data_IF_367795292886
#
_entry.id   IF_367795292886
#
_cell.length_a   1.000
_cell.length_b   1.000
_cell.length_c   1.000
_cell.angle_alpha   90.00
_cell.angle_beta   90.00
_cell.angle_gamma   90.00
#
_symmetry.space_group_name_H-M   'P 1'
#
loop_
_entity.id
_entity.type
_entity.pdbx_description
1 polymer ?
#
# COMPACT_ATOMS: atom_id res chain seq x y z
N UNK A 1 12.37 -19.41 11.14
CA UNK A 1 11.69 -18.29 11.23
C UNK A 1 11.83 -17.07 10.21
N UNK A 2 12.72 -17.17 9.32
CA UNK A 2 12.85 -15.89 8.58
C UNK A 2 11.63 -16.54 7.04
N UNK A 3 11.75 -17.81 6.64
CA UNK A 3 10.72 -18.31 5.46
C UNK A 3 9.19 -18.11 5.83
N UNK A 4 8.78 -18.73 7.51
CA UNK A 4 7.14 -18.47 7.74
C UNK A 4 7.20 -16.82 8.10
N UNK A 5 8.30 -16.19 8.55
CA UNK A 5 8.13 -14.25 8.92
C UNK A 5 7.54 -13.94 6.88
N UNK A 6 8.54 -14.12 6.09
CA UNK A 6 8.21 -14.03 4.67
C UNK A 6 6.82 -14.47 3.92
N UNK A 7 6.60 -15.67 4.50
CA UNK A 7 5.36 -16.47 4.06
C UNK A 7 3.89 -15.20 4.33
N UNK A 8 3.86 -15.08 5.87
CA UNK A 8 3.12 -14.23 6.60
C UNK A 8 3.10 -13.07 5.83
N UNK A 9 3.69 -12.81 5.86
CA UNK A 9 4.14 -10.98 5.32
C UNK A 9 3.30 -11.00 3.74
N UNK A 10 4.00 -12.04 2.83
CA UNK A 10 3.77 -11.66 1.65
C UNK A 10 1.71 -12.48 1.63
N UNK A 11 1.51 -13.40 2.11
CA UNK A 11 1.01 -13.88 1.80
C UNK A 11 -0.76 -13.38 2.88
N UNK A 12 -0.09 -12.97 3.46
CA UNK A 12 -1.37 -12.47 4.77
C UNK A 12 -1.68 -10.84 5.28
N UNK A 13 0.06 -10.62 5.24
CA UNK A 13 -0.20 -9.04 6.05
C UNK A 13 -0.51 -7.92 4.34
N UNK A 14 0.41 -8.16 3.49
CA UNK A 14 0.66 -6.69 2.38
C UNK A 14 -0.90 -7.29 1.95
N UNK A 15 -1.35 -8.54 1.74
CA UNK A 15 -2.59 -8.21 0.65
C UNK A 15 -4.15 -7.70 1.91
N UNK A 16 -3.75 -7.88 3.17
CA UNK A 16 -5.16 -7.44 4.08
C UNK A 16 -4.77 -5.92 4.18
N UNK A 17 -3.70 -5.27 4.29
CA UNK A 17 -3.49 -3.92 4.54
C UNK A 17 -3.52 -3.03 3.12
N UNK A 18 -3.57 -3.45 2.09
CA UNK A 18 -3.83 -3.04 0.55
C UNK A 18 -5.25 -2.94 0.72
N UNK A 19 -5.90 -4.27 1.00
CA UNK A 19 -7.51 -4.70 0.58
C UNK A 19 -8.44 -3.19 1.84
N UNK A 20 -7.47 -2.90 2.99
CA UNK A 20 -8.05 -2.33 4.27
C UNK A 20 -7.61 -0.54 3.53
N UNK A 21 -6.83 -0.05 3.16
CA UNK A 21 -6.39 1.17 2.11
C UNK A 21 -7.49 1.62 1.56
N UNK A 22 -7.55 0.67 0.54
CA UNK A 22 -8.41 0.32 -0.97
C UNK A 22 -9.91 0.73 -0.31
N UNK A 23 -10.16 0.29 0.18
CA UNK A 23 -11.88 0.10 1.27
C UNK A 23 -11.78 1.44 2.02
N UNK A 24 -10.84 2.19 2.81
CA UNK A 24 -10.43 3.02 3.19
C UNK A 24 -10.57 4.67 2.22
N UNK A 25 -10.02 4.31 1.30
CA UNK A 25 -9.91 5.44 0.00
C UNK A 25 -11.52 5.35 -0.33
N UNK A 26 -12.35 4.59 -0.72
CA UNK A 26 -13.50 4.37 -1.50
C UNK A 26 -14.47 5.16 -0.13
N UNK A 27 -14.41 4.78 1.28
CA UNK A 27 -15.13 5.27 2.04
C UNK A 27 -15.16 6.75 2.54
N UNK A 28 -14.15 7.49 2.08
CA UNK A 28 -13.24 8.47 2.36
C UNK A 28 -13.55 9.52 1.21
N UNK A 29 -14.36 9.15 0.02
CA UNK A 29 -14.32 9.30 -1.32
C UNK A 29 -14.95 11.20 -1.20
N UNK A 30 -15.91 11.11 -0.22
CA UNK A 30 -16.57 12.72 -0.01
C UNK A 30 -16.20 13.65 1.08
N UNK A 31 -15.15 13.54 1.65
CA UNK A 31 -14.43 14.23 2.59
C UNK A 31 -13.97 14.73 2.54
N UNK A 32 -14.03 15.97 1.68
CA UNK A 32 -13.09 16.95 1.48
C UNK A 32 -12.55 17.39 2.83
N UNK A 33 -11.02 17.77 2.65
CA UNK A 33 -9.90 18.43 3.41
C UNK A 33 -8.92 19.85 2.71
N UNK A 34 -8.32 20.43 4.16
CA UNK A 34 -7.51 21.21 3.13
C UNK A 34 -5.94 20.45 3.34
N UNK A 35 -5.62 20.56 2.03
CA UNK A 35 -4.13 20.11 1.53
C UNK A 35 -3.04 20.94 2.52
N UNK A 36 -1.75 19.83 2.79
CA UNK A 36 -0.85 20.43 3.53
C UNK A 36 0.80 20.23 2.31
N UNK A 37 1.22 21.42 2.08
CA UNK A 37 2.62 21.21 1.44
C UNK A 37 3.72 21.87 2.43
N UNK A 38 4.60 21.59 2.65
CA UNK A 38 5.63 22.10 4.19
C UNK A 38 4.84 22.50 5.28
N UNK A 39 3.96 21.29 5.16
CA UNK A 39 3.06 21.97 6.69
C UNK A 39 2.50 23.45 6.37
N UNK A 40 2.18 23.92 5.43
CA UNK A 40 1.45 24.92 4.96
C UNK A 40 0.42 24.34 4.44
N UNK A 41 -1.28 25.29 4.41
CA UNK A 41 -2.68 24.84 3.75
C UNK A 41 -2.01 25.56 2.01
N UNK A 42 -2.29 23.95 1.38
CA UNK A 42 -2.82 23.86 0.18
C UNK A 42 -3.86 23.84 -0.05
N UNK A 43 -4.26 23.54 -1.99
CA UNK A 43 -5.31 23.29 -2.64
C UNK A 43 -6.11 22.13 -1.38
N UNK A 44 -7.49 21.97 -1.39
CA UNK A 44 -8.18 21.09 -1.21
C UNK A 44 -8.53 19.37 -2.13
N UNK A 45 -8.77 18.45 -1.31
CA UNK A 45 -8.05 17.19 -2.30
C UNK A 45 -9.46 16.74 -1.17
N UNK A 46 -9.91 15.61 -1.48
CA UNK A 46 -10.84 14.30 -0.67
C UNK A 46 -9.52 13.42 0.46
N UNK A 47 -9.95 13.26 1.90
CA UNK A 47 -9.27 12.07 2.18
C UNK A 47 -9.59 10.80 1.58
N UNK A 48 -10.00 10.61 0.80
CA UNK A 48 -10.06 9.30 -0.17
C UNK A 48 -8.56 9.30 -1.47
N UNK A 49 -8.99 10.52 -1.78
CA UNK A 49 -7.53 11.01 -2.40
C UNK A 49 -6.33 10.72 -1.77
N UNK A 50 -6.15 11.08 -0.35
CA UNK A 50 -4.71 11.16 0.23
C UNK A 50 -4.98 9.26 0.56
N UNK A 51 -5.88 8.53 1.12
CA UNK A 51 -5.61 7.40 1.17
C UNK A 51 -5.19 6.33 -0.42
N UNK A 52 -5.92 6.83 -1.59
CA UNK A 52 -5.57 6.09 -2.49
C UNK A 52 -3.77 6.07 -2.76
N UNK A 53 -3.32 7.00 -2.23
CA UNK A 53 -1.84 7.38 -2.06
C UNK A 53 -1.03 6.99 -1.74
N UNK A 54 -1.32 6.22 0.01
CA UNK A 54 -1.08 5.20 0.73
C UNK A 54 -0.92 3.44 -0.21
N UNK A 55 -2.34 3.54 -0.73
CA UNK A 55 -2.51 2.32 -1.47
C UNK A 55 -1.54 2.33 -2.64
N UNK A 56 -1.39 2.82 -3.50
CA UNK A 56 -0.59 3.38 -4.96
C UNK A 56 1.14 3.07 -3.69
N UNK A 57 1.13 3.81 -3.43
CA UNK A 57 2.65 3.61 -2.72
C UNK A 57 3.15 2.45 -1.54
N UNK A 58 2.01 1.71 -1.45
CA UNK A 58 2.03 0.24 -1.21
C UNK A 58 2.36 -1.01 -2.01
N UNK A 59 1.30 -0.92 -3.64
CA UNK A 59 1.36 -1.44 -4.83
C UNK A 59 3.01 -1.28 -5.18
N UNK A 60 3.14 -0.26 -5.50
CA UNK A 60 4.76 0.15 -5.80
C UNK A 60 5.49 -0.88 -5.35
N UNK A 61 5.41 -0.45 -3.62
CA UNK A 61 6.67 -1.32 -2.48
C UNK A 61 6.59 -2.81 -3.06
N UNK A 62 5.40 -3.36 -3.12
CA UNK A 62 5.00 -5.05 -3.20
C UNK A 62 5.59 -5.62 -4.94
N UNK A 63 5.58 -4.98 -5.64
CA UNK A 63 5.94 -4.76 -7.39
C UNK A 63 7.46 -5.66 -7.03
N UNK A 64 8.56 -5.24 -6.37
CA UNK A 64 9.88 -5.73 -6.68
C UNK A 64 9.81 -7.15 -5.68
N UNK A 65 8.95 -7.17 -4.14
CA UNK A 65 8.77 -8.29 -3.91
C UNK A 65 8.30 -9.93 -4.66
N UNK A 66 7.26 -9.61 -5.12
CA UNK A 66 7.12 -10.39 -6.36
C UNK A 66 8.26 -10.85 -7.23
N UNK A 67 8.69 -9.94 -7.90
CA UNK A 67 10.04 -10.22 -8.80
C UNK A 67 11.23 -10.75 -7.84
N UNK A 68 11.57 -10.72 -6.72
CA UNK A 68 12.47 -11.35 -5.62
C UNK A 68 11.69 -12.84 -5.12
N UNK A 69 10.47 -13.32 -5.37
CA UNK A 69 10.71 -14.45 -5.06
C UNK A 69 10.25 -15.11 -6.26
N UNK A 70 9.70 -14.92 -7.06
CA UNK A 70 10.73 -15.50 -8.46
C UNK A 70 12.01 -16.13 -8.97
N UNK A 71 12.97 -14.91 -7.88
CA UNK A 71 14.09 -15.97 -8.46
C UNK A 71 14.42 -16.47 -7.35
N UNK A 72 13.78 -16.81 -6.00
CA UNK A 72 14.65 -17.22 -4.95
C UNK A 72 14.39 -18.92 -5.51
N UNK A 73 12.42 -18.87 -5.94
CA UNK A 73 12.10 -20.30 -6.53
C UNK A 73 13.17 -20.80 -7.72
N UNK A 74 14.03 -19.86 -8.40
CA UNK A 74 14.69 -20.36 -9.51
C UNK A 74 16.17 -20.91 -9.25
N UNK A 75 16.60 -20.64 -7.78
CA UNK A 75 17.59 -21.29 -7.22
C UNK A 75 18.12 -22.43 -6.75
N UNK A 76 16.89 -23.00 -6.48
CA UNK A 76 16.98 -24.50 -5.61
C UNK A 76 16.11 -25.44 -6.61
N UNK A 77 16.63 -25.22 -7.69
CA UNK A 77 16.00 -26.20 -8.88
C UNK A 77 17.74 -26.83 -9.66
#
# INVERSE_FOLDING_TARGET
MHVAAVTGIAGQLLPSLRATLEQKSAAFGDIVKIGRTHLRDATPLTLGQEFSGYAAQLQHAEAPLGEADFRNERQIG
#
